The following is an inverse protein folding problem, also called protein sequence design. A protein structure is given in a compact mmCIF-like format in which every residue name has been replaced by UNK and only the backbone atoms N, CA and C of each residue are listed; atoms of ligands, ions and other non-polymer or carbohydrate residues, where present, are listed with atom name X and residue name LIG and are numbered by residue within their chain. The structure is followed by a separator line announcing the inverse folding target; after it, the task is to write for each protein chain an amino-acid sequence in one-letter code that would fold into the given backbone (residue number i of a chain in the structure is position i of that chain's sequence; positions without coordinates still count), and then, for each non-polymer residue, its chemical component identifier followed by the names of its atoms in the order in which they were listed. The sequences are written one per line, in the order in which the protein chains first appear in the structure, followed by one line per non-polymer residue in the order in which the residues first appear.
data_IF_575637777745
#
_entry.id   IF_575637777745
#
_cell.length_a   1.000
_cell.length_b   1.000
_cell.length_c   1.000
_cell.angle_alpha   90.00
_cell.angle_beta   90.00
_cell.angle_gamma   90.00
#
_symmetry.space_group_name_H-M   'P 1'
#
loop_
_entity.id
_entity.type
_entity.pdbx_description
1 polymer ?
#
# COMPACT_ATOMS: atom_id res chain seq x y z
N UNK A 1 -18.59 -1.22 -10.86
CA UNK A 1 -17.00 -0.75 -9.75
C UNK A 1 -17.17 -1.61 -8.65
N UNK A 2 -18.23 -1.92 -7.97
CA UNK A 2 -18.37 -2.72 -7.16
C UNK A 2 -17.62 -4.18 -7.46
N UNK A 3 -18.03 -5.03 -8.45
CA UNK A 3 -17.43 -6.18 -9.01
C UNK A 3 -15.77 -6.24 -9.58
N UNK A 4 -15.23 -4.93 -10.46
CA UNK A 4 -14.12 -4.54 -10.27
C UNK A 4 -13.77 -4.57 -9.21
N UNK A 5 -13.53 -4.25 -8.40
CA UNK A 5 -12.96 -4.34 -7.05
C UNK A 5 -12.97 -5.74 -6.34
N UNK A 6 -14.39 -6.33 -6.80
CA UNK A 6 -14.14 -7.93 -5.60
C UNK A 6 -13.18 -8.49 -6.85
N UNK A 7 -13.40 -8.55 -7.80
CA UNK A 7 -11.96 -8.79 -9.27
C UNK A 7 -10.90 -8.37 -8.62
N UNK A 8 -10.40 -7.76 -8.61
CA UNK A 8 -9.28 -7.16 -7.88
C UNK A 8 -8.49 -7.62 -7.05
N UNK A 9 -9.53 -7.67 -5.80
CA UNK A 9 -8.94 -8.16 -3.96
C UNK A 9 -9.19 -9.52 -4.26
N UNK A 10 -9.93 -10.27 -4.74
CA UNK A 10 -9.67 -12.26 -5.22
C UNK A 10 -8.63 -11.90 -6.67
N UNK A 11 -7.81 -11.46 -7.03
CA UNK A 11 -6.07 -11.52 -7.67
C UNK A 11 -5.19 -11.31 -6.86
N UNK A 12 -5.41 -10.42 -5.92
CA UNK A 12 -4.15 -9.79 -5.05
C UNK A 12 -4.71 -11.18 -3.68
N UNK A 13 -5.12 -11.45 -3.21
CA UNK A 13 -5.64 -12.90 -2.30
C UNK A 13 -5.11 -14.28 -3.10
N UNK A 14 -5.49 -14.31 -4.21
CA UNK A 14 -5.08 -15.45 -4.82
C UNK A 14 -3.23 -15.68 -5.08
N UNK A 15 -3.03 -14.56 -5.87
CA UNK A 15 -1.50 -14.08 -5.81
C UNK A 15 -0.42 -14.16 -4.48
N UNK A 16 -1.14 -13.89 -3.43
CA UNK A 16 -1.03 -13.68 -2.12
C UNK A 16 -0.70 -14.94 -1.45
N UNK A 17 -1.63 -16.12 -2.35
CA UNK A 17 -1.76 -17.28 -1.55
C UNK A 17 -2.69 -16.93 -0.06
N UNK A 18 -3.65 -16.05 -0.05
CA UNK A 18 -4.36 -15.95 1.37
C UNK A 18 -5.48 -17.13 1.57
N UNK A 19 -5.22 -17.50 2.67
CA UNK A 19 -6.75 -18.49 2.91
C UNK A 19 -6.39 -17.79 4.83
N UNK A 20 -7.74 -19.20 5.06
CA UNK A 20 -7.87 -18.79 6.36
C UNK A 20 -6.80 -18.95 7.54
N UNK A 21 -6.31 -17.89 8.64
CA UNK A 21 -5.73 -17.55 9.64
C UNK A 21 -4.00 -16.71 9.09
N UNK A 22 -4.25 -16.50 7.57
CA UNK A 22 -3.25 -15.96 7.22
C UNK A 22 -3.12 -14.69 7.61
N UNK A 23 -1.80 -14.37 8.33
CA UNK A 23 -1.72 -12.64 8.60
C UNK A 23 -1.45 -11.48 7.45
N UNK A 24 -2.48 -10.64 7.32
CA UNK A 24 -2.24 -10.03 6.15
C UNK A 24 -1.75 -8.39 6.50
N UNK A 25 -0.92 -7.93 6.55
CA UNK A 25 -0.82 -6.18 6.56
C UNK A 25 -1.18 -5.32 4.96
N UNK A 26 -1.92 -4.70 4.88
CA UNK A 26 -1.75 -2.96 4.06
C UNK A 26 -1.54 -2.28 4.58
N UNK A 27 -0.67 -1.80 4.02
CA UNK A 27 0.29 -0.55 3.96
C UNK A 27 -0.49 0.34 3.39
N UNK A 28 -0.92 1.65 4.10
CA UNK A 28 -2.04 2.39 3.04
C UNK A 28 -3.26 2.01 3.21
N UNK A 29 -3.68 1.25 3.55
CA UNK A 29 -5.22 0.64 4.13
C UNK A 29 -6.46 1.60 3.46
N UNK A 30 -6.35 2.76 3.55
CA UNK A 30 -7.27 4.25 3.01
C UNK A 30 -8.49 3.80 4.25
N UNK A 31 -9.37 3.60 2.76
CA UNK A 31 -10.96 3.47 3.77
C UNK A 31 -11.36 1.75 4.15
N UNK A 32 -9.93 0.69 4.03
CA UNK A 32 -10.05 -0.60 4.28
C UNK A 32 -11.44 -1.44 3.54
N UNK A 33 -11.36 -1.20 2.76
CA UNK A 33 -12.09 -1.88 1.82
C UNK A 33 -11.83 -3.41 1.14
N UNK A 34 -10.13 -3.33 1.28
CA UNK A 34 -9.09 -4.69 0.85
C UNK A 34 -9.36 -5.41 1.88
N UNK A 35 -9.19 -4.52 3.18
CA UNK A 35 -8.71 -5.37 4.75
C UNK A 35 -10.29 -6.21 4.28
N UNK A 36 -11.51 -5.48 4.29
CA UNK A 36 -12.66 -6.05 4.81
C UNK A 36 -13.37 -7.09 3.65
N UNK A 37 -12.70 -6.97 2.25
CA UNK A 37 -12.72 -8.34 1.08
C UNK A 37 -11.95 -9.25 1.84
N UNK A 38 -10.79 -9.29 2.26
CA UNK A 38 -9.52 -10.44 2.86
C UNK A 38 -10.56 -10.78 4.07
N UNK A 39 -10.61 -10.43 5.34
CA UNK A 39 -11.21 -10.83 6.51
C UNK A 39 -12.59 -11.61 6.36
N UNK A 40 -13.64 -11.20 5.10
CA UNK A 40 -14.95 -11.51 4.67
C UNK A 40 -14.38 -12.59 4.17
N UNK A 41 -13.71 -13.18 2.71
CA UNK A 41 -13.48 -13.73 1.95
C UNK A 41 -13.02 -14.94 2.00
N UNK A 42 -11.66 -14.67 2.72
CA UNK A 42 -10.20 -15.34 3.17
C UNK A 42 -10.39 -15.36 4.83
N UNK A 43 -10.85 -15.24 5.57
CA UNK A 43 -10.79 -15.58 6.60
C UNK A 43 -9.44 -14.96 7.25
N UNK A 44 -9.00 -14.20 6.78
CA UNK A 44 -7.57 -13.52 7.20
C UNK A 44 -7.28 -12.86 8.77
N UNK A 45 -6.37 -12.88 9.36
CA UNK A 45 -6.01 -12.07 10.26
C UNK A 45 -5.12 -10.60 9.31
N UNK A 46 -6.63 -9.69 9.31
CA UNK A 46 -5.78 -8.55 8.30
C UNK A 46 -5.36 -7.24 9.66
N UNK A 47 -4.66 -7.08 8.86
CA UNK A 47 -3.86 -5.58 10.03
C UNK A 47 -3.93 -4.35 8.61
N UNK A 48 -4.31 -3.35 9.07
CA UNK A 48 -4.11 -1.96 8.41
C UNK A 48 -3.21 -0.87 9.07
N UNK A 49 -2.41 -0.43 8.27
CA UNK A 49 -1.63 1.11 8.23
C UNK A 49 -2.16 2.45 7.55
N UNK A 50 -2.70 3.39 8.44
CA UNK A 50 -3.33 4.35 7.38
C UNK A 50 -2.87 5.36 8.46
N UNK A 51 -2.61 6.89 7.54
CA UNK A 51 -2.24 8.09 8.07
C UNK A 51 -3.06 9.18 7.80
N UNK A 52 -4.53 8.94 7.67
CA UNK A 52 -5.14 10.21 7.11
C UNK A 52 -6.21 9.22 8.53
N UNK A 53 -6.53 10.80 9.13
CA UNK A 53 -7.34 9.96 10.65
C UNK A 53 -8.85 9.95 10.72
N UNK A 54 -9.82 10.39 9.36
CA UNK A 54 -10.89 10.55 8.91
C UNK A 54 -10.86 8.58 8.68
N UNK A 55 -10.19 8.14 7.94
CA UNK A 55 -9.56 6.69 7.45
C UNK A 55 -9.51 5.68 8.65
N UNK A 56 -8.53 6.21 9.52
CA UNK A 56 -8.81 5.41 10.04
C UNK A 56 -9.87 5.52 11.32
N UNK A 57 -10.32 6.38 11.76
CA UNK A 57 -11.69 5.97 12.58
C UNK A 57 -12.79 5.46 11.82
N UNK A 58 -13.50 5.61 10.57
CA UNK A 58 -14.12 4.81 9.48
C UNK A 58 -13.59 3.45 9.75
N UNK A 59 -12.08 2.97 9.81
CA UNK A 59 -12.11 2.07 9.66
C UNK A 59 -12.39 0.79 11.37
N UNK A 60 -11.74 1.44 11.88
CA UNK A 60 -12.14 1.09 13.92
C UNK A 60 -13.64 0.91 13.70
N UNK A 61 -14.57 2.23 13.28
CA UNK A 61 -16.17 1.74 13.11
C UNK A 61 -16.65 0.64 12.86
N UNK A 62 -15.75 0.57 11.59
CA UNK A 62 -16.45 -0.69 11.14
C UNK A 62 -15.41 -2.43 11.32
N UNK A 63 -14.89 -1.91 12.36
CA UNK A 63 -14.32 -3.29 13.34
C UNK A 63 -13.22 -4.22 12.50
N UNK A 64 -12.14 -3.25 11.84
CA UNK A 64 -11.16 -3.33 11.27
C UNK A 64 -9.55 -3.25 12.15
N UNK A 65 -9.16 -4.28 12.14
CA UNK A 65 -7.60 -3.52 12.56
C UNK A 65 -6.48 -2.94 11.85
N UNK A 66 -6.58 -1.65 12.45
CA UNK A 66 -5.86 -0.72 11.93
C UNK A 66 -5.26 -0.13 12.89
N UNK A 67 -3.94 1.04 12.85
CA UNK A 67 -3.18 1.24 13.36
C UNK A 67 -3.31 3.03 12.25
N UNK A 68 -3.21 4.03 13.06
CA UNK A 68 -2.78 5.34 12.97
C UNK A 68 -1.48 5.86 12.97
N UNK A 69 -1.16 5.33 11.78
CA UNK A 69 0.48 5.63 11.43
C UNK A 69 0.84 5.80 10.02
N UNK A 70 1.90 6.97 9.99
CA UNK A 70 2.32 6.16 8.64
C UNK A 70 3.38 4.89 8.64
N UNK A 71 2.96 5.01 6.97
CA UNK A 71 3.33 3.47 6.67
C UNK A 71 5.16 3.43 6.09
N UNK A 72 5.69 4.39 5.70
CA UNK A 72 7.26 4.85 6.11
C UNK A 72 7.81 4.62 7.30
N UNK A 73 7.06 4.38 8.41
CA UNK A 73 7.78 4.00 10.08
C UNK A 73 7.25 3.44 11.00
N UNK A 74 6.57 1.90 9.56
CA UNK A 74 6.48 0.72 10.35
C UNK A 74 7.43 -0.31 10.70
N UNK A 75 7.69 -1.04 11.27
CA UNK A 75 9.10 -1.40 12.22
C UNK A 75 8.25 -3.13 12.01
N UNK A 76 9.11 -4.01 11.91
CA UNK A 76 9.48 -5.71 11.80
C UNK A 76 9.05 -5.99 13.71
N UNK A 77 9.66 -4.92 14.65
CA UNK A 77 9.41 -5.14 16.46
C UNK A 77 8.19 -4.97 16.59
N UNK A 78 7.36 -3.97 16.13
CA UNK A 78 6.15 -3.64 15.99
C UNK A 78 5.15 -4.77 16.26
N UNK A 79 5.31 -5.13 14.91
CA UNK A 79 4.09 -5.84 14.16
C UNK A 79 4.52 -7.17 13.86
N UNK A 80 5.62 -8.22 14.20
CA UNK A 80 6.32 -9.47 13.62
C UNK A 80 6.03 -9.52 12.13
N UNK A 81 5.96 -10.78 11.90
CA UNK A 81 5.73 -10.96 10.47
C UNK A 81 4.25 -11.66 9.98
N UNK A 82 4.44 -11.08 8.59
CA UNK A 82 3.04 -11.92 7.84
C UNK A 82 2.78 -12.45 6.70
N UNK A 83 2.16 -13.55 6.74
CA UNK A 83 2.05 -14.01 5.11
C UNK A 83 2.11 -13.46 3.59
N UNK A 84 1.45 -11.98 3.58
CA UNK A 84 1.24 -11.13 3.01
C UNK A 84 1.12 -10.11 3.36
N UNK A 85 2.59 -8.81 2.29
CA UNK A 85 1.96 -7.57 2.44
C UNK A 85 1.40 -6.87 1.60
N UNK A 86 0.22 -6.03 1.35
CA UNK A 86 0.36 -5.32 0.53
C UNK A 86 0.12 -4.02 0.42
N UNK A 87 0.19 -3.65 -0.58
CA UNK A 87 0.50 -1.96 -0.98
C UNK A 87 -0.64 -1.28 -2.02
N UNK A 88 -1.51 -1.07 -2.28
CA UNK A 88 -2.12 -0.67 -2.78
C UNK A 88 -2.59 0.97 -3.85
N UNK A 89 -2.02 1.52 -4.21
CA UNK A 89 -1.94 3.26 -4.64
C UNK A 89 -1.15 3.89 -3.29
N UNK A 90 -0.47 3.40 -2.69
CA UNK A 90 0.11 3.75 -1.52
C UNK A 90 1.34 4.32 -1.88
N UNK A 91 2.05 3.12 -2.55
CA UNK A 91 3.59 3.42 -2.71
C UNK A 91 3.71 4.35 -3.49
N UNK A 92 3.08 5.33 -3.85
CA UNK A 92 3.10 6.54 -4.52
C UNK A 92 3.81 7.98 -3.64
N UNK A 93 3.47 7.23 -2.02
CA UNK A 93 3.62 8.29 -1.22
C UNK A 93 4.76 8.18 -0.34
N UNK A 94 5.38 7.07 -1.00
CA UNK A 94 6.83 6.54 -0.16
C UNK A 94 7.40 8.03 -0.25
N UNK A 95 7.83 8.26 -1.45
CA UNK A 95 8.77 9.09 -1.51
C UNK A 95 8.32 10.83 -1.36
N UNK A 96 9.03 11.93 -0.32
CA UNK A 96 8.11 12.76 -0.47
C UNK A 96 8.62 13.61 -1.55
N UNK A 97 8.43 14.87 -1.63
CA UNK A 97 9.15 16.01 -2.41
C UNK A 97 10.21 16.67 -2.52
N UNK A 98 10.65 16.35 -1.14
CA UNK A 98 12.41 16.88 -0.64
C UNK A 98 12.56 15.96 -0.97
N UNK A 99 12.94 14.52 -0.67
CA UNK A 99 13.96 14.07 -0.99
C UNK A 99 13.97 13.22 -2.38
N UNK A 100 12.68 13.71 -3.02
CA UNK A 100 12.77 13.76 -4.68
C UNK A 100 14.25 14.55 -5.10
N UNK A 101 13.71 16.27 -4.62
CA UNK A 101 15.06 17.12 -5.06
C UNK A 101 16.18 17.08 -4.43
N UNK A 102 16.05 16.10 -3.79
CA UNK A 102 17.66 15.82 -3.28
C UNK A 102 17.99 14.35 -3.58
N UNK A 103 17.39 14.11 -4.61
CA UNK A 103 18.12 12.73 -5.35
C UNK A 103 18.47 11.35 -4.27
N UNK A 104 17.19 11.55 -3.59
CA UNK A 104 17.12 10.22 -2.41
C UNK A 104 16.27 9.26 -3.03
N UNK A 105 15.98 8.84 -4.22
CA UNK A 105 14.83 8.33 -4.85
C UNK A 105 15.41 6.62 -4.34
N UNK A 106 16.67 6.47 -4.94
CA UNK A 106 17.17 5.01 -4.54
C UNK A 106 17.24 4.36 -2.97
N UNK A 107 17.61 5.57 -2.44
CA UNK A 107 17.39 5.26 -0.78
C UNK A 107 16.22 4.57 -0.43
N UNK A 108 14.99 5.86 -0.41
CA UNK A 108 14.09 5.78 0.04
C UNK A 108 13.53 4.66 -0.48
N UNK A 109 13.82 4.06 -1.63
CA UNK A 109 12.75 2.81 -1.95
C UNK A 109 13.67 1.55 -1.63
N UNK A 110 14.40 1.42 -1.49
CA UNK A 110 15.61 0.61 -0.76
C UNK A 110 14.80 0.30 0.75
N UNK A 111 15.13 1.49 1.31
CA UNK A 111 14.30 1.05 2.72
C UNK A 111 13.34 0.85 2.65
N UNK A 112 12.46 1.10 2.10
CA UNK A 112 11.18 0.58 1.66
C UNK A 112 10.63 -1.06 1.78
N UNK A 113 11.55 -1.61 0.53
CA UNK A 113 11.52 -2.34 0.25
C UNK A 113 12.71 -4.10 1.51
N UNK A 114 13.25 -2.95 1.82
CA UNK A 114 14.13 -3.90 2.98
C UNK A 114 13.60 -4.21 3.99
N UNK A 115 12.50 -2.95 4.55
CA UNK A 115 11.24 -2.99 5.55
C UNK A 115 9.88 -3.58 5.21
N UNK A 116 9.89 -4.29 3.60
CA UNK A 116 8.70 -5.35 3.56
C UNK A 116 9.43 -6.64 3.24
N UNK A 117 10.28 -6.70 3.01
CA UNK A 117 11.65 -8.25 3.17
C UNK A 117 11.40 -8.57 5.37
N UNK A 118 11.55 -7.59 5.67
CA UNK A 118 11.94 -7.94 7.21
C UNK A 118 9.92 -8.35 7.81
N UNK A 119 9.26 -7.42 7.25
CA UNK A 119 7.84 -7.74 7.47
C UNK A 119 7.47 -9.47 6.73
N UNK A 120 8.18 -9.86 5.86
CA UNK A 120 7.94 -11.42 5.37
C UNK A 120 8.57 -12.33 5.89
N UNK A 121 8.28 -13.78 6.17
CA UNK A 121 9.00 -14.87 6.36
C UNK A 121 9.44 -15.54 4.79
N UNK A 122 10.24 -16.36 4.68
CA UNK A 122 10.38 -17.23 3.66
C UNK A 122 9.44 -17.55 3.56
N UNK A 123 8.85 -17.48 2.23
CA UNK A 123 8.07 -17.42 0.73
C UNK A 123 6.54 -16.92 1.25
N UNK A 124 6.97 -15.76 1.99
CA UNK A 124 5.86 -14.31 2.50
C UNK A 124 5.70 -13.73 0.69
N UNK A 125 4.43 -12.96 0.87
CA UNK A 125 4.40 -12.54 -0.47
C UNK A 125 4.03 -11.49 -0.08
N UNK A 126 4.72 -10.28 -1.32
CA UNK A 126 4.21 -8.74 -1.70
C UNK A 126 3.59 -8.38 -2.61
N UNK A 127 2.56 -7.95 -2.53
CA UNK A 127 1.74 -7.28 -4.14
C UNK A 127 1.94 -5.64 -4.12
N UNK A 128 2.01 -5.07 -4.94
CA UNK A 128 2.13 -3.72 -4.73
C UNK A 128 1.75 -3.48 -6.40
N UNK A 129 0.62 -1.93 -5.84
CA UNK A 129 0.11 -1.93 -6.91
C UNK A 129 0.46 -0.09 -7.73
N UNK A 130 0.73 0.15 -8.22
CA UNK A 130 1.51 2.03 -8.40
C UNK A 130 1.10 2.25 -9.74
N UNK A 131 1.47 3.77 -9.69
CA UNK A 131 1.39 4.65 -10.66
C UNK A 131 2.53 4.52 -11.77
N UNK A 132 2.34 4.59 -12.85
CA UNK A 132 3.86 4.60 -13.69
C UNK A 132 4.02 5.18 -14.66
N UNK A 133 5.21 6.45 -15.06
CA UNK A 133 4.74 7.13 -16.31
C UNK A 133 4.97 6.25 -17.66
N UNK A 134 5.13 4.57 -17.50
CA UNK A 134 4.94 3.82 -18.63
C UNK A 134 7.13 4.24 -19.54
N UNK A 135 6.53 3.43 -20.60
CA UNK A 135 7.69 3.65 -21.11
C UNK A 135 8.09 4.81 -21.62
N UNK A 136 7.55 5.89 -22.17
CA UNK A 136 7.95 7.23 -21.76
C UNK A 136 8.63 7.74 -21.18
N UNK A 137 10.28 7.50 -21.37
CA UNK A 137 11.50 8.69 -20.32
C UNK A 137 11.00 10.37 -20.50
N UNK A 138 10.81 10.99 -19.75
CA UNK A 138 9.64 12.38 -19.49
C UNK A 138 11.68 13.09 -18.83
N UNK A 139 11.95 13.63 -19.66
CA UNK A 139 13.47 14.12 -18.87
C UNK A 139 13.02 15.13 -17.55
N UNK A 140 13.79 14.56 -16.92
CA UNK A 140 13.72 15.47 -15.31
C UNK A 140 13.90 17.05 -15.55
N UNK A 141 14.19 17.64 -16.30
CA UNK A 141 13.93 18.96 -16.68
C UNK A 141 12.54 19.99 -17.28
N UNK A 142 11.63 18.54 -17.79
CA UNK A 142 10.42 19.30 -18.12
C UNK A 142 9.74 18.71 -17.36
N UNK A 143 9.57 18.19 -16.39
CA UNK A 143 8.60 18.43 -15.35
C UNK A 143 8.33 19.78 -14.74
N UNK A 144 7.18 20.30 -15.09
CA UNK A 144 6.54 21.03 -14.45
C UNK A 144 5.80 20.79 -13.33
N UNK A 145 6.34 20.98 -11.71
CA UNK A 145 5.94 20.18 -11.06
C UNK A 145 4.91 21.43 -10.10
N UNK A 146 4.77 22.82 -10.71
CA UNK A 146 4.34 24.04 -10.46
C UNK A 146 3.37 24.11 -10.98
N UNK A 147 3.18 23.29 -12.31
CA UNK A 147 1.78 23.35 -12.70
C UNK A 147 0.50 22.55 -11.77
N UNK A 148 -0.58 23.37 -11.50
CA UNK A 148 -1.93 22.79 -10.45
C UNK A 148 -2.30 21.61 -11.90
N UNK A 149 -2.36 20.70 -11.04
CA UNK A 149 -3.03 19.32 -12.10
C UNK A 149 -4.57 19.81 -12.34
N UNK A 150 -4.58 19.60 -13.50
CA UNK A 150 -5.57 19.94 -13.86
C UNK A 150 -6.74 18.33 -14.05
N UNK A 151 -7.63 18.45 -12.75
CA UNK A 151 -8.33 17.21 -13.30
C UNK A 151 -9.03 16.47 -14.38
N UNK A 152 -8.76 17.79 -15.08
CA UNK A 152 -10.18 17.91 -16.34
C UNK A 152 -9.42 17.14 -17.59
N UNK A 153 -7.91 16.79 -17.26
CA UNK A 153 -7.38 16.79 -18.71
C UNK A 153 -6.78 14.56 -18.94
N UNK A 154 -7.88 13.71 -18.27
CA UNK A 154 -8.28 12.74 -17.80
C UNK A 154 -8.74 11.96 -19.37
N UNK A 155 -8.77 11.97 -20.27
CA UNK A 155 -9.66 10.97 -21.72
C UNK A 155 -9.55 10.06 -21.74
#
# INVERSE_FOLDING_TARGET
LEEAQAAKCEYIATRCNMREGSRVLDLGCGWGGMLRYFKTHYRVEETGVVFAKGQYEHCVETGLNVHYQDMRTVCPADFGTFDAVTACGSFDHVLSYDEFLEGKEEEVYRRWFDTVADLLPIGGRHYMQTMTLGRKIIPRETWDITAPTDSRNTR
#
